data_IF_983530221314
#
_entry.id   IF_983530221314
#
_cell.length_a   1.000
_cell.length_b   1.000
_cell.length_c   1.000
_cell.angle_alpha   90.00
_cell.angle_beta   90.00
_cell.angle_gamma   90.00
#
_symmetry.space_group_name_H-M   'P 1'
#
loop_
_entity.id
_entity.type
_entity.pdbx_description
1 polymer ?
#
# COMPACT_ATOMS: atom_id res chain seq x y z
N UNK A 1 16.41 13.65 -1.81
CA UNK A 1 15.96 12.75 -0.84
C UNK A 1 16.21 11.19 -0.86
N UNK A 2 16.81 10.63 -1.90
CA UNK A 2 17.62 9.50 -2.20
C UNK A 2 18.62 9.14 -1.18
N UNK A 3 19.00 9.95 -0.61
CA UNK A 3 20.69 9.77 0.49
C UNK A 3 19.86 9.33 1.84
N UNK A 4 18.85 10.19 1.81
CA UNK A 4 17.88 9.70 3.67
C UNK A 4 17.44 8.50 2.93
N UNK A 5 16.61 7.85 1.80
CA UNK A 5 16.07 6.81 1.80
C UNK A 5 17.31 5.68 1.50
N UNK A 6 18.43 5.73 1.36
CA UNK A 6 19.35 5.08 1.30
C UNK A 6 19.49 4.78 3.16
N UNK A 7 19.72 5.61 4.14
CA UNK A 7 20.14 5.78 4.75
C UNK A 7 18.99 5.00 5.85
N UNK A 8 17.89 5.34 5.36
CA UNK A 8 16.53 4.33 6.47
C UNK A 8 16.14 3.49 6.45
N UNK A 9 16.59 2.90 5.00
CA UNK A 9 16.66 1.10 4.58
C UNK A 9 17.97 0.45 5.61
N UNK A 10 19.28 1.32 5.92
CA UNK A 10 20.15 0.80 6.62
C UNK A 10 19.41 0.73 7.96
N UNK A 11 18.76 1.67 8.72
CA UNK A 11 18.42 1.99 9.96
C UNK A 11 18.10 0.26 11.02
N UNK A 12 18.45 -0.06 11.68
CA UNK A 12 18.06 -1.04 12.71
C UNK A 12 16.91 -0.89 13.22
N UNK A 13 17.00 0.14 14.12
CA UNK A 13 15.71 0.27 15.06
C UNK A 13 14.48 0.92 14.80
N UNK A 14 13.13 0.20 14.62
CA UNK A 14 12.31 0.26 14.10
C UNK A 14 11.46 2.01 13.97
N UNK A 15 11.90 2.30 15.59
CA UNK A 15 11.16 3.49 15.92
C UNK A 15 11.98 4.48 15.22
N UNK A 16 13.51 4.35 14.66
CA UNK A 16 14.32 5.66 14.30
C UNK A 16 14.08 5.48 13.20
N UNK A 17 13.98 4.27 12.30
CA UNK A 17 13.54 4.12 10.96
C UNK A 17 11.90 4.98 10.68
N UNK A 18 11.26 4.62 10.95
CA UNK A 18 9.60 4.67 11.14
C UNK A 18 9.83 6.67 11.14
N UNK A 19 10.65 7.13 12.24
CA UNK A 19 10.94 8.57 12.39
C UNK A 19 11.60 9.45 11.18
N UNK A 20 12.63 8.47 10.61
CA UNK A 20 13.09 9.22 8.95
C UNK A 20 12.58 9.29 8.12
N UNK A 21 11.79 7.90 7.69
CA UNK A 21 11.14 7.91 6.64
C UNK A 21 9.65 8.39 6.99
N UNK A 22 9.50 9.61 8.35
CA UNK A 22 8.19 10.41 8.25
C UNK A 22 9.05 11.88 7.89
N UNK A 23 10.07 12.05 8.26
CA UNK A 23 10.44 13.04 7.30
C UNK A 23 10.85 13.35 6.23
N UNK A 24 11.09 12.47 5.43
CA UNK A 24 11.15 11.79 3.95
C UNK A 24 9.88 12.42 3.75
N UNK A 25 8.50 11.67 4.21
CA UNK A 25 7.48 11.94 3.08
C UNK A 25 6.95 13.44 3.73
N UNK A 26 7.33 14.02 4.81
CA UNK A 26 6.72 15.53 4.94
C UNK A 26 7.68 16.20 3.95
N UNK A 27 8.86 16.02 3.84
CA UNK A 27 9.72 16.74 2.77
C UNK A 27 9.21 16.56 1.42
N UNK A 28 8.78 15.16 1.20
CA UNK A 28 8.06 14.65 -0.55
C UNK A 28 6.86 15.19 -0.63
N UNK A 29 5.79 15.86 0.25
CA UNK A 29 4.73 16.09 0.02
C UNK A 29 5.32 17.69 0.05
N UNK A 30 5.49 18.53 0.29
CA UNK A 30 5.84 19.62 0.09
C UNK A 30 6.65 20.10 -1.03
N UNK A 31 7.72 19.35 -1.22
CA UNK A 31 8.64 19.46 -2.76
C UNK A 31 7.85 18.30 -4.03
N UNK A 32 7.11 17.69 -3.67
CA UNK A 32 6.36 17.12 -5.06
C UNK A 32 6.00 18.32 -6.58
N UNK A 33 6.29 17.80 -7.71
CA UNK A 33 5.42 18.35 -8.46
C UNK A 33 3.65 18.14 -8.94
N UNK A 34 2.97 17.07 -8.16
CA UNK A 34 2.12 16.48 -8.13
C UNK A 34 1.27 16.54 -6.63
N UNK A 35 -0.08 16.73 -6.71
CA UNK A 35 -0.89 16.42 -5.45
C UNK A 35 -1.60 15.16 -5.03
N UNK A 36 -1.17 14.66 -3.93
CA UNK A 36 -2.17 13.65 -3.97
C UNK A 36 -3.20 13.79 -3.45
N UNK A 37 -3.91 12.69 -4.51
CA UNK A 37 -5.76 13.18 -4.55
C UNK A 37 -6.30 12.40 -2.88
N UNK A 38 -6.08 10.79 -3.75
CA UNK A 38 -6.62 9.48 -3.54
C UNK A 38 -5.87 8.12 -3.10
N UNK A 39 -6.54 7.37 -2.34
CA UNK A 39 -5.81 5.65 -2.15
C UNK A 39 -6.72 4.76 -2.49
N UNK A 40 -6.79 4.28 -3.33
CA UNK A 40 -7.12 3.39 -4.20
C UNK A 40 -7.71 2.63 -3.08
N UNK A 41 -9.14 2.53 -3.08
CA UNK A 41 -10.01 1.32 -2.56
C UNK A 41 -10.28 0.09 -3.41
N UNK A 42 -10.14 -1.18 -3.10
CA UNK A 42 -10.48 -2.25 -4.37
C UNK A 42 -11.97 -2.71 -3.85
N UNK A 43 -12.40 -2.79 -4.84
CA UNK A 43 -13.88 -3.20 -4.58
C UNK A 43 -14.48 -4.35 -5.67
N UNK A 44 -15.12 -5.39 -5.38
CA UNK A 44 -15.60 -6.30 -6.14
C UNK A 44 -17.10 -6.07 -6.70
N UNK A 45 -17.82 -6.01 -7.48
CA UNK A 45 -19.26 -6.58 -7.95
C UNK A 45 -19.31 -8.01 -8.17
N UNK A 46 -19.86 -8.55 -7.03
CA UNK A 46 -19.80 -10.18 -7.04
C UNK A 46 -21.66 -10.48 -7.49
N UNK A 47 -21.83 -11.53 -8.18
CA UNK A 47 -23.26 -12.08 -7.91
C UNK A 47 -23.09 -12.08 -6.14
N UNK A 48 -25.08 -11.88 -5.81
CA UNK A 48 -25.17 -12.77 -4.86
C UNK A 48 -25.14 -14.45 -4.14
N UNK A 49 -24.70 -15.04 -5.24
CA UNK A 49 -24.33 -16.59 -5.47
C UNK A 49 -22.81 -16.96 -5.74
N UNK A 50 -21.71 -16.03 -6.17
CA UNK A 50 -20.62 -16.29 -6.16
C UNK A 50 -20.02 -16.16 -4.21
N UNK A 51 -19.63 -17.15 -4.05
CA UNK A 51 -18.68 -17.46 -2.81
C UNK A 51 -17.51 -17.68 -2.73
N UNK A 52 -17.00 -17.63 -1.68
CA UNK A 52 -15.33 -17.93 -1.80
C UNK A 52 -14.44 -16.38 -2.57
N UNK A 53 -14.68 -15.73 -3.19
CA UNK A 53 -13.85 -15.00 -3.42
C UNK A 53 -12.83 -13.76 -2.44
N UNK A 54 -12.11 -13.55 -2.58
CA UNK A 54 -11.56 -12.55 -1.32
C UNK A 54 -10.18 -11.33 -2.71
N UNK A 55 -10.65 -10.78 -1.87
CA UNK A 55 -9.36 -9.52 -2.41
C UNK A 55 -8.37 -9.32 -1.35
N UNK A 56 -7.06 -9.64 -2.22
CA UNK A 56 -5.83 -9.79 -1.38
C UNK A 56 -5.31 -8.15 -0.93
N UNK A 57 -4.52 -8.39 0.16
CA UNK A 57 -4.09 -7.41 0.69
C UNK A 57 -2.85 -6.66 -0.06
N UNK A 58 -2.49 -6.61 -1.11
CA UNK A 58 -1.76 -6.08 -2.16
C UNK A 58 -2.62 -6.51 -3.78
N UNK A 59 -2.57 -5.70 -4.68
CA UNK A 59 -3.20 -5.34 -5.57
C UNK A 59 -2.83 -6.63 -6.83
N UNK A 60 -2.07 -7.20 -6.80
CA UNK A 60 -1.74 -8.49 -7.73
C UNK A 60 -2.49 -10.19 -6.49
N UNK A 61 -2.86 -9.62 -5.39
CA UNK A 61 -3.20 -11.35 -4.61
C UNK A 61 -4.93 -11.45 -4.54
N UNK A 62 -5.55 -10.81 -5.72
CA UNK A 62 -6.78 -11.68 -5.22
C UNK A 62 -6.86 -12.98 -5.83
N UNK A 63 -7.74 -13.52 -5.12
CA UNK A 63 -7.51 -15.13 -5.04
C UNK A 63 -9.66 -15.64 -5.22
N UNK A 64 -9.02 -16.53 -6.08
CA UNK A 64 -9.44 -17.36 -6.55
C UNK A 64 -10.21 -18.76 -6.60
N UNK A 65 -9.53 -19.56 -6.01
CA UNK A 65 -8.95 -21.13 -5.90
C UNK A 65 -10.22 -21.71 -5.06
N UNK A 66 -10.93 -21.04 -4.10
CA UNK A 66 -12.04 -21.49 -3.60
C UNK A 66 -13.51 -20.57 -3.93
N UNK A 67 -13.68 -20.51 -5.01
CA UNK A 67 -14.68 -19.39 -5.70
C UNK A 67 -15.51 -20.75 -6.07
N UNK A 68 -16.72 -20.64 -5.94
CA UNK A 68 -17.83 -21.49 -6.04
C UNK A 68 -19.24 -20.72 -6.12
N UNK A 69 -20.33 -21.20 -6.99
CA UNK A 69 -21.19 -20.48 -7.79
C UNK A 69 -22.51 -21.22 -7.32
N UNK A 70 -23.70 -21.50 -6.71
CA UNK A 70 -24.87 -22.03 -6.69
C UNK A 70 -26.07 -22.15 -6.92
#
# INVERSE_FOLDING_TARGET
MTNMANAAILERDPAKRAEMYLEIQKAHQASSPFVIMFQQAEVAGVRANTKGFIIGPAFDDNRYHDVTKN
#
